data_IF_768984009609
#
_entry.id   IF_768984009609
#
_cell.length_a   1.000
_cell.length_b   1.000
_cell.length_c   1.000
_cell.angle_alpha   90.00
_cell.angle_beta   90.00
_cell.angle_gamma   90.00
#
_symmetry.space_group_name_H-M   'P 1'
#
loop_
_entity.id
_entity.type
_entity.pdbx_description
1 polymer ?
#
# COMPACT_ATOMS: atom_id res chain seq x y z
N UNK A 1 -21.41 -7.84 11.35
CA UNK A 1 -20.60 -6.89 10.91
C UNK A 1 -19.16 -6.83 11.76
N UNK A 2 -18.09 -7.40 11.49
CA UNK A 2 -16.64 -7.41 12.16
C UNK A 2 -16.59 -5.91 12.20
N UNK A 3 -16.70 -5.06 13.14
CA UNK A 3 -16.07 -3.85 13.25
C UNK A 3 -14.58 -3.69 13.18
N UNK A 4 -13.93 -3.09 11.75
CA UNK A 4 -12.36 -3.15 11.41
C UNK A 4 -12.29 -1.99 11.71
N UNK A 5 -11.40 -1.32 13.02
CA UNK A 5 -11.51 0.32 12.55
C UNK A 5 -10.62 0.84 11.61
N UNK A 6 -9.27 0.23 11.30
CA UNK A 6 -8.04 0.25 10.18
C UNK A 6 -9.30 0.63 8.99
N UNK A 7 -10.23 -0.49 8.47
CA UNK A 7 -10.79 -0.15 7.72
C UNK A 7 -11.88 0.82 7.48
N UNK A 8 -12.66 1.02 8.17
CA UNK A 8 -13.14 2.13 8.57
C UNK A 8 -12.27 3.42 8.58
N UNK A 9 -11.02 3.48 9.40
CA UNK A 9 -10.15 4.47 8.70
C UNK A 9 -9.58 5.12 7.58
N UNK A 10 -9.60 3.44 6.70
CA UNK A 10 -9.31 3.93 5.26
C UNK A 10 -10.38 3.96 4.36
N UNK A 11 -11.82 3.52 4.83
CA UNK A 11 -13.07 4.12 3.88
C UNK A 11 -13.48 5.94 4.41
N UNK A 12 -12.92 5.94 5.40
CA UNK A 12 -13.18 7.54 5.85
C UNK A 12 -12.46 9.01 5.63
N UNK A 13 -10.85 8.02 5.01
CA UNK A 13 -10.11 9.07 4.50
C UNK A 13 -10.13 10.38 3.69
N UNK A 14 -9.66 11.22 3.76
CA UNK A 14 -9.04 12.54 2.58
C UNK A 14 -8.38 11.31 1.70
N UNK A 15 -8.60 10.67 0.05
CA UNK A 15 -8.16 10.33 -0.68
C UNK A 15 -6.83 11.52 -1.17
N UNK A 16 -5.84 11.10 -1.63
CA UNK A 16 -4.54 11.75 -2.21
C UNK A 16 -4.39 11.55 -4.06
N UNK A 17 -4.10 12.22 -4.31
CA UNK A 17 -3.47 12.45 -5.75
C UNK A 17 -3.13 10.59 -6.03
N UNK A 18 -3.54 10.24 -7.27
CA UNK A 18 -3.78 8.44 -7.70
C UNK A 18 -1.97 8.48 -8.40
N UNK A 19 -1.09 7.70 -8.06
CA UNK A 19 -0.23 7.43 -8.78
C UNK A 19 -0.32 6.04 -9.50
N UNK A 20 -1.39 5.68 -9.51
CA UNK A 20 -2.10 4.27 -9.83
C UNK A 20 -1.98 2.92 -9.15
N UNK A 21 -2.75 1.86 -10.01
CA UNK A 21 -2.72 0.60 -9.58
C UNK A 21 -2.48 -0.20 -10.22
N UNK A 22 -1.55 -1.08 -9.42
CA UNK A 22 -0.85 -2.14 -9.79
C UNK A 22 -1.22 -3.33 -9.79
N UNK A 23 -1.08 -4.56 -10.45
CA UNK A 23 -1.21 -6.02 -9.77
C UNK A 23 0.27 -7.01 -9.99
N UNK A 24 0.29 -7.63 -9.32
CA UNK A 24 1.82 -8.45 -9.55
C UNK A 24 1.41 -9.80 -9.54
N UNK A 25 1.76 -10.69 -10.87
CA UNK A 25 1.65 -11.91 -10.47
C UNK A 25 2.83 -12.68 -9.49
N UNK A 26 2.31 -14.16 -8.99
CA UNK A 26 2.74 -14.84 -8.35
C UNK A 26 4.93 -14.15 -8.45
N UNK A 27 5.67 -14.07 -7.96
CA UNK A 27 7.07 -14.00 -7.51
C UNK A 27 7.49 -12.55 -8.41
N UNK A 28 6.24 -12.08 -8.67
CA UNK A 28 6.76 -10.98 -9.34
C UNK A 28 7.03 -9.61 -8.75
N UNK A 29 8.40 -8.91 -8.71
CA UNK A 29 9.20 -7.54 -7.56
C UNK A 29 8.26 -6.52 -7.92
N UNK A 30 7.54 -5.74 -6.68
CA UNK A 30 6.70 -4.68 -7.54
C UNK A 30 7.81 -3.51 -8.13
N UNK A 31 9.20 -3.45 -7.85
CA UNK A 31 10.01 -2.31 -8.06
C UNK A 31 10.10 -2.37 -9.92
N UNK A 32 10.16 -4.25 -10.33
CA UNK A 32 9.96 -4.05 -11.57
C UNK A 32 9.31 -3.80 -12.25
N UNK A 33 7.80 -4.08 -11.52
CA UNK A 33 6.57 -4.32 -12.19
C UNK A 33 5.59 -2.75 -12.36
N UNK A 34 5.77 -1.91 -11.12
CA UNK A 34 5.35 -0.93 -10.76
C UNK A 34 6.33 0.21 -10.70
N UNK A 35 7.23 0.65 -11.66
CA UNK A 35 7.80 1.59 -12.15
C UNK A 35 7.61 2.53 -12.51
N UNK A 36 6.60 2.94 -13.18
CA UNK A 36 5.96 4.35 -13.22
C UNK A 36 5.04 5.08 -11.93
N UNK A 37 4.63 4.11 -11.35
CA UNK A 37 3.80 4.31 -10.34
C UNK A 37 4.73 4.83 -8.88
N UNK A 38 5.48 4.36 -8.48
CA UNK A 38 7.13 4.26 -8.04
C UNK A 38 7.52 5.62 -8.38
N UNK A 39 7.84 6.05 -9.63
CA UNK A 39 8.01 7.37 -9.69
C UNK A 39 7.45 8.39 -9.37
N UNK A 40 6.15 8.23 -10.02
CA UNK A 40 5.04 9.40 -9.32
C UNK A 40 5.07 9.79 -7.52
N UNK A 41 5.41 8.52 -6.74
CA UNK A 41 5.47 8.50 -5.44
C UNK A 41 6.52 9.70 -5.04
N UNK A 42 8.07 9.08 -5.69
CA UNK A 42 8.77 9.75 -5.60
C UNK A 42 8.53 11.12 -6.17
N UNK A 43 8.17 11.63 -6.89
CA UNK A 43 8.19 12.79 -7.24
C UNK A 43 7.33 13.24 -6.22
N UNK A 44 5.96 13.05 -5.81
CA UNK A 44 5.43 13.71 -4.73
C UNK A 44 6.58 14.01 -3.22
N UNK A 45 6.68 13.14 -3.23
CA UNK A 45 7.83 13.21 -1.89
C UNK A 45 8.74 14.68 -1.98
N UNK A 46 9.47 14.49 -3.32
CA UNK A 46 10.04 15.43 -3.94
C UNK A 46 9.92 16.85 -3.73
N UNK A 47 8.17 16.81 -4.24
CA UNK A 47 7.26 18.18 -4.42
C UNK A 47 6.64 18.84 -2.99
N UNK A 48 6.75 17.66 -2.16
CA UNK A 48 6.20 17.65 -0.77
C UNK A 48 4.36 17.84 -0.73
N UNK A 49 4.04 16.92 -2.02
CA UNK A 49 2.65 16.91 -2.28
C UNK A 49 2.71 15.82 -1.93
N UNK A 50 1.44 14.81 -1.56
CA UNK A 50 0.95 13.76 -1.46
C UNK A 50 0.35 12.79 -2.33
N UNK A 51 0.51 11.55 -2.58
CA UNK A 51 -0.03 10.76 -3.68
C UNK A 51 -0.33 9.38 -2.84
N UNK A 52 -1.09 8.45 -3.45
CA UNK A 52 -1.62 6.95 -3.79
C UNK A 52 -1.45 6.17 -4.67
N UNK A 53 -0.97 4.81 -4.14
CA UNK A 53 -0.55 4.05 -5.13
C UNK A 53 -1.40 2.64 -4.42
N UNK A 54 -1.77 1.92 -5.33
CA UNK A 54 -2.50 0.76 -5.00
C UNK A 54 -1.53 -0.84 -5.60
N UNK A 55 -1.68 -1.39 -4.55
CA UNK A 55 -1.15 -2.79 -5.16
C UNK A 55 -1.87 -4.27 -4.52
N UNK A 56 -1.59 -4.94 -5.84
CA UNK A 56 -2.72 -5.95 -5.71
C UNK A 56 -1.66 -7.56 -5.55
N UNK A 57 -1.38 -8.24 -4.56
CA UNK A 57 -0.20 -9.29 -5.38
C UNK A 57 -1.13 -10.74 -4.81
N UNK A 58 -1.01 -11.57 -5.40
CA UNK A 58 -1.77 -12.71 -4.54
C UNK A 58 -0.59 -13.79 -3.04
N UNK A 59 -0.91 -14.46 -2.37
CA UNK A 59 -0.28 -15.47 -1.71
C UNK A 59 0.28 -16.30 -2.38
N UNK A 60 1.04 -17.32 -1.48
CA UNK A 60 1.13 -18.42 -1.73
C UNK A 60 0.25 -19.07 -2.57
N UNK A 61 -1.01 -18.90 -2.06
CA UNK A 61 -2.10 -20.01 -2.29
C UNK A 61 -2.90 -19.42 -3.05
N UNK A 62 -2.74 -18.28 -3.30
CA UNK A 62 -3.56 -17.28 -4.64
C UNK A 62 -4.53 -16.91 -4.30
N UNK A 63 -4.58 -16.30 -3.25
CA UNK A 63 -5.73 -15.39 -2.89
C UNK A 63 -5.17 -14.18 -2.56
N UNK A 64 -5.60 -12.84 -3.11
CA UNK A 64 -5.47 -11.65 -3.32
C UNK A 64 -5.54 -10.97 -1.89
N UNK A 65 -4.19 -10.35 -1.70
CA UNK A 65 -3.62 -9.45 -0.73
C UNK A 65 -4.08 -7.82 -1.53
N UNK A 66 -4.29 -6.87 -1.04
CA UNK A 66 -4.42 -5.34 -1.52
C UNK A 66 -4.10 -4.40 -0.34
N UNK A 67 -2.62 -3.55 -0.97
CA UNK A 67 -1.55 -2.94 -0.27
C UNK A 67 -2.27 -1.19 -0.62
N UNK A 68 -2.49 -0.40 -0.09
CA UNK A 68 -2.68 0.84 -0.21
C UNK A 68 -0.94 1.72 0.24
N UNK A 69 -0.11 2.42 -0.28
CA UNK A 69 0.42 3.28 -0.12
C UNK A 69 0.54 5.00 -0.38
N UNK A 70 0.12 5.11 1.01
CA UNK A 70 -0.10 6.53 0.84
C UNK A 70 1.17 7.35 1.29
N UNK A 71 1.28 8.44 0.60
CA UNK A 71 2.52 9.47 1.17
C UNK A 71 1.70 10.41 1.53
N UNK A 72 2.30 10.54 2.73
CA UNK A 72 1.44 12.32 3.29
C UNK A 72 2.26 13.63 3.05
N UNK A 73 1.69 14.81 3.33
CA UNK A 73 2.32 15.76 2.85
C UNK A 73 3.25 16.11 3.87
N UNK A 74 4.03 15.34 4.98
CA UNK A 74 4.65 15.37 6.06
C UNK A 74 6.04 14.54 5.60
N UNK A 75 5.99 13.76 4.45
CA UNK A 75 6.81 12.83 3.80
C UNK A 75 6.94 11.45 4.52
N UNK A 76 5.66 11.41 5.12
CA UNK A 76 5.73 10.20 5.64
C UNK A 76 5.31 8.89 4.65
N UNK A 77 5.12 7.69 4.66
CA UNK A 77 4.42 6.53 3.90
C UNK A 77 3.60 6.15 4.98
N UNK A 78 2.25 6.29 4.63
CA UNK A 78 1.32 4.72 5.49
C UNK A 78 0.64 3.50 4.72
N UNK A 79 0.73 2.44 5.04
CA UNK A 79 0.60 1.32 4.62
C UNK A 79 -1.01 0.56 4.76
N UNK A 80 -1.71 0.66 4.23
CA UNK A 80 -3.05 -0.16 4.73
C UNK A 80 -2.80 -1.37 3.93
N UNK A 81 -3.14 -2.56 4.39
CA UNK A 81 -2.96 -3.89 3.92
C UNK A 81 -4.43 -4.25 4.01
N UNK A 82 -5.31 -5.36 3.18
CA UNK A 82 -6.55 -5.41 2.99
C UNK A 82 -6.74 -7.00 2.77
N UNK A 83 -6.22 -7.93 3.78
CA UNK A 83 -6.37 -9.30 3.46
C UNK A 83 -7.61 -9.93 3.67
N UNK A 84 -8.69 -9.35 3.55
CA UNK A 84 -10.23 -9.72 3.62
C UNK A 84 -10.26 -10.77 2.46
N UNK A 85 -9.71 -10.72 1.52
CA UNK A 85 -10.06 -11.90 0.27
C UNK A 85 -9.05 -13.19 0.63
N UNK A 86 -8.02 -13.00 1.89
CA UNK A 86 -6.92 -14.11 2.07
C UNK A 86 -7.96 -15.17 3.28
N UNK A 87 -8.21 -16.46 2.75
CA UNK A 87 -8.92 -17.11 3.67
C UNK A 87 -7.96 -17.99 4.99
N UNK A 88 -6.65 -17.83 4.82
CA UNK A 88 -5.54 -18.51 5.48
C UNK A 88 -4.93 -17.52 6.63
N UNK A 89 -5.84 -16.03 6.17
CA UNK A 89 -4.86 -14.91 7.34
C UNK A 89 -6.27 -14.71 8.57
N UNK A 90 -5.81 -13.18 8.90
CA UNK A 90 -6.92 -12.98 10.32
C UNK A 90 -8.33 -12.40 9.31
N UNK A 91 -8.40 -12.32 8.07
CA UNK A 91 -9.21 -11.69 7.46
C UNK A 91 -9.57 -10.15 7.77
N UNK A 92 -8.63 -9.56 7.52
CA UNK A 92 -8.81 -8.33 8.72
C UNK A 92 -7.91 -7.21 7.54
N UNK A 93 -8.07 -5.67 7.74
CA UNK A 93 -7.40 -4.54 7.49
C UNK A 93 -6.20 -4.48 8.48
N UNK A 94 -4.98 -3.91 8.21
CA UNK A 94 -4.09 -3.59 9.16
C UNK A 94 -3.62 -2.68 8.87
N UNK A 95 -2.75 -1.81 9.70
CA UNK A 95 -2.48 -0.37 9.29
C UNK A 95 -0.55 -0.01 9.58
N UNK A 96 0.39 -0.15 8.94
CA UNK A 96 1.87 0.29 9.35
C UNK A 96 1.79 2.06 8.45
N UNK A 97 3.22 2.67 9.28
CA UNK A 97 3.46 3.82 8.92
C UNK A 97 4.89 3.97 9.55
N UNK A 98 5.49 4.22 7.90
CA UNK A 98 7.56 4.26 7.90
C UNK A 98 7.44 5.50 7.79
N UNK A 99 9.00 5.80 8.82
CA UNK A 99 9.31 7.49 8.53
C UNK A 99 10.68 7.02 7.91
N UNK A 100 10.94 7.46 6.56
CA UNK A 100 11.56 7.76 5.10
C UNK A 100 11.29 6.07 4.45
N UNK A 101 10.71 6.11 3.36
CA UNK A 101 11.28 5.07 2.61
C UNK A 101 11.85 5.38 2.01
N UNK A 102 13.20 4.19 2.51
CA UNK A 102 14.69 4.07 1.68
C UNK A 102 14.31 3.34 0.14
N UNK A 103 13.28 4.10 -0.49
CA UNK A 103 13.06 4.00 -2.06
C UNK A 103 12.73 2.17 -2.42
N UNK A 104 12.11 1.91 -1.81
CA UNK A 104 11.54 0.25 -2.05
C UNK A 104 12.10 -0.75 -2.21
N UNK A 105 12.60 -1.02 -1.45
CA UNK A 105 12.73 -2.84 -1.41
C UNK A 105 12.15 -3.41 -0.41
N UNK A 106 10.65 -4.17 -0.91
CA UNK A 106 9.70 -4.64 -0.86
C UNK A 106 9.15 -4.73 1.11
N UNK A 107 8.85 -2.95 1.28
CA UNK A 107 8.57 -2.63 2.52
C UNK A 107 8.09 -3.25 3.80
N UNK A 108 9.07 -3.54 4.38
CA UNK A 108 8.46 -4.07 5.65
C UNK A 108 8.70 -3.12 6.60
N UNK A 109 7.49 -2.38 7.58
CA UNK A 109 7.23 -1.33 8.47
C UNK A 109 7.10 -2.61 9.62
N UNK A 110 8.31 -2.53 10.67
CA UNK A 110 8.41 -2.73 12.02
C UNK A 110 7.25 -2.31 12.57
N UNK A 111 6.44 -3.18 13.43
CA UNK A 111 5.30 -2.94 13.85
C UNK A 111 5.32 -1.94 15.17
#
# INVERSE_FOLDING_TARGET
MVNDPVKERWESRTEFSRCGEVRLDQGEEMQKQAVREIVCLRRALESGESAELKVTHPTVEGDSIREYYRLTPQGRLEVYTDSTDDQYSDQKWSFAKCYAPEWLAEISCDR
#
